data_IF_628228298958
#
_entry.id   IF_628228298958
#
_cell.length_a   1.000
_cell.length_b   1.000
_cell.length_c   1.000
_cell.angle_alpha   90.00
_cell.angle_beta   90.00
_cell.angle_gamma   90.00
#
_symmetry.space_group_name_H-M   'P 1'
#
loop_
_entity.id
_entity.type
_entity.pdbx_description
1 polymer ?
#
# COMPACT_ATOMS: atom_id res chain seq x y z
N UNK A 1 21.43 -1.49 11.56
CA UNK A 1 19.70 -2.16 12.00
C UNK A 1 19.22 -0.65 12.37
N UNK A 2 18.28 -0.51 12.02
CA UNK A 2 17.23 0.38 12.71
C UNK A 2 15.72 -0.04 13.55
N UNK A 3 15.43 0.69 13.96
CA UNK A 3 14.16 0.78 15.27
C UNK A 3 12.61 0.44 14.48
N UNK A 4 12.41 1.35 13.51
CA UNK A 4 11.68 1.56 12.27
C UNK A 4 11.28 0.32 11.90
N UNK A 5 9.75 0.00 11.67
CA UNK A 5 9.37 -0.86 10.69
C UNK A 5 8.85 0.04 9.25
N UNK A 6 8.73 -1.37 8.65
CA UNK A 6 8.29 -0.63 7.42
C UNK A 6 6.95 -0.67 7.33
N UNK A 7 6.37 0.61 7.03
CA UNK A 7 5.01 1.28 7.01
C UNK A 7 4.24 1.68 5.42
N UNK A 8 3.58 2.27 5.40
CA UNK A 8 2.70 2.39 4.43
C UNK A 8 3.12 3.93 3.65
N UNK A 9 4.02 4.61 4.51
CA UNK A 9 4.51 5.59 4.08
C UNK A 9 6.11 5.82 3.54
N UNK A 10 6.64 4.32 3.66
CA UNK A 10 7.80 4.25 3.44
C UNK A 10 8.94 4.33 2.30
N UNK A 11 8.25 5.66 1.81
CA UNK A 11 8.26 5.84 0.28
C UNK A 11 9.97 6.05 -0.10
N UNK A 12 10.73 6.80 1.13
CA UNK A 12 12.38 6.31 1.16
C UNK A 12 13.49 5.17 0.78
N UNK A 13 12.46 3.64 1.09
CA UNK A 13 13.13 2.70 0.95
C UNK A 13 13.02 2.08 -0.34
N UNK A 14 11.24 2.69 -0.84
CA UNK A 14 11.06 2.32 -2.31
C UNK A 14 12.37 3.17 -3.09
N UNK A 15 12.53 4.22 -2.75
CA UNK A 15 13.49 5.49 -3.45
C UNK A 15 14.74 4.69 -3.81
N UNK A 16 15.48 4.09 -2.56
CA UNK A 16 16.67 3.29 -2.75
C UNK A 16 16.71 1.67 -3.61
N UNK A 17 15.67 1.09 -3.63
CA UNK A 17 15.09 -0.03 -4.76
C UNK A 17 15.46 0.88 -5.99
N UNK A 18 14.51 1.76 -6.36
CA UNK A 18 14.55 2.23 -7.97
C UNK A 18 15.68 3.04 -8.23
N UNK A 19 16.32 3.85 -7.18
CA UNK A 19 17.73 4.45 -7.40
C UNK A 19 19.11 2.84 -7.57
N UNK A 20 18.48 1.77 -7.31
CA UNK A 20 19.46 0.70 -7.18
C UNK A 20 19.23 0.04 -8.63
N UNK A 21 17.71 0.15 -8.85
CA UNK A 21 17.87 -0.66 -10.59
C UNK A 21 18.13 0.87 -11.41
N UNK A 22 17.95 2.08 -11.17
CA UNK A 22 18.34 3.28 -12.57
C UNK A 22 19.58 2.62 -13.02
N UNK A 23 20.24 2.65 -11.59
CA UNK A 23 22.39 2.81 -11.55
C UNK A 23 22.71 1.55 -12.19
N UNK A 24 21.72 0.77 -12.52
CA UNK A 24 22.17 -1.40 -12.60
C UNK A 24 21.68 -0.80 -14.58
N UNK A 25 21.92 0.45 -14.95
CA UNK A 25 21.65 0.67 -16.70
C UNK A 25 21.56 -0.21 -17.54
N UNK A 26 21.03 -1.68 -17.09
CA UNK A 26 20.61 -2.89 -17.83
C UNK A 26 19.13 -2.67 -18.39
N UNK A 27 18.29 -1.84 -17.39
CA UNK A 27 16.72 -1.65 -17.74
C UNK A 27 16.62 -0.74 -19.14
N UNK A 28 15.79 -0.78 -19.89
CA UNK A 28 15.24 0.28 -20.72
C UNK A 28 14.47 1.22 -19.85
N UNK A 29 13.47 0.60 -19.26
CA UNK A 29 12.07 0.65 -18.66
C UNK A 29 12.03 0.22 -17.11
N UNK A 30 11.28 0.96 -16.23
CA UNK A 30 11.27 0.22 -15.01
C UNK A 30 9.62 0.54 -14.53
N UNK A 31 9.06 -0.50 -14.14
CA UNK A 31 7.53 -0.49 -14.23
C UNK A 31 7.35 -0.68 -12.64
N UNK A 32 6.24 0.01 -12.05
CA UNK A 32 6.14 -0.04 -10.49
C UNK A 32 4.76 -1.16 -10.47
N UNK A 33 4.57 -2.00 -9.59
CA UNK A 33 3.43 -2.86 -9.39
C UNK A 33 3.41 -2.90 -7.57
N UNK A 34 2.64 -2.70 -7.61
CA UNK A 34 1.98 -3.48 -6.22
C UNK A 34 0.67 -3.68 -6.08
N UNK A 35 0.48 -4.62 -4.98
CA UNK A 35 -0.73 -4.61 -4.21
C UNK A 35 -0.48 -4.50 -2.72
N UNK A 36 -2.18 -3.72 -2.26
CA UNK A 36 -2.29 -3.75 -1.21
C UNK A 36 -1.81 -2.27 -0.49
N UNK A 37 -0.85 -2.45 0.85
CA UNK A 37 -0.19 -1.51 1.13
C UNK A 37 1.18 -1.20 0.23
N UNK A 38 1.71 -1.97 -0.54
CA UNK A 38 2.65 -2.01 -1.87
C UNK A 38 1.44 -1.25 -2.84
N UNK A 39 0.59 -1.30 -3.01
CA UNK A 39 -0.44 -0.25 -4.15
C UNK A 39 -0.23 1.22 -3.86
N UNK A 40 -0.06 1.49 -2.44
CA UNK A 40 -0.53 2.61 -1.24
C UNK A 40 0.56 3.08 -1.62
N UNK A 41 2.05 2.55 -1.45
CA UNK A 41 3.44 2.78 -1.46
C UNK A 41 3.74 3.78 -2.90
N UNK A 42 3.65 2.65 -3.77
CA UNK A 42 3.72 3.30 -5.60
C UNK A 42 2.81 4.26 -5.50
N UNK A 43 1.69 4.31 -5.23
CA UNK A 43 1.07 6.02 -5.87
C UNK A 43 1.24 6.88 -4.82
N UNK A 44 1.64 6.87 -3.55
CA UNK A 44 2.20 7.74 -2.70
C UNK A 44 3.82 8.36 -3.44
N UNK A 45 4.63 7.62 -3.53
CA UNK A 45 5.77 7.52 -4.08
C UNK A 45 5.81 8.71 -5.68
N UNK A 46 4.92 7.76 -6.26
CA UNK A 46 4.94 8.61 -7.66
C UNK A 46 4.07 9.95 -7.25
N UNK A 47 3.06 10.48 -6.32
CA UNK A 47 2.57 11.63 -6.34
C UNK A 47 3.10 12.57 -5.80
N UNK A 48 3.84 11.93 -4.83
CA UNK A 48 5.17 13.28 -4.41
C UNK A 48 5.97 13.40 -4.86
N UNK A 49 6.83 12.67 -6.35
CA UNK A 49 7.47 12.26 -6.88
C UNK A 49 7.12 13.92 -7.98
N UNK A 50 6.04 13.64 -8.44
CA UNK A 50 5.27 14.49 -9.76
C UNK A 50 6.09 14.38 -10.89
N UNK A 51 6.48 15.14 -11.09
CA UNK A 51 7.19 15.60 -12.50
C UNK A 51 8.73 15.28 -12.15
N UNK A 52 9.17 14.87 -11.10
CA UNK A 52 10.75 14.62 -10.44
C UNK A 52 10.69 13.03 -10.86
N UNK A 53 9.82 12.10 -11.18
CA UNK A 53 9.95 10.89 -11.07
C UNK A 53 11.05 10.61 -12.42
N UNK A 54 11.70 9.69 -11.92
CA UNK A 54 12.98 9.20 -13.00
C UNK A 54 12.41 8.77 -14.21
N UNK A 55 12.75 9.35 -15.59
CA UNK A 55 12.21 9.14 -16.62
C UNK A 55 12.37 7.34 -17.03
N UNK A 56 13.25 7.04 -16.33
CA UNK A 56 13.32 5.38 -16.67
C UNK A 56 11.79 4.42 -16.45
N UNK A 57 11.25 5.20 -15.20
CA UNK A 57 9.31 5.00 -14.35
C UNK A 57 8.51 5.31 -15.72
N UNK A 58 8.44 4.02 -16.56
CA UNK A 58 7.54 4.31 -17.93
C UNK A 58 6.20 4.35 -17.06
N UNK A 59 5.77 3.30 -16.39
CA UNK A 59 4.46 3.03 -15.73
C UNK A 59 3.93 2.28 -14.76
N UNK A 60 2.60 2.53 -13.82
CA UNK A 60 2.72 1.66 -12.65
C UNK A 60 1.14 1.34 -13.09
N UNK A 61 0.71 0.01 -12.09
CA UNK A 61 -0.25 -0.51 -11.81
C UNK A 61 -0.19 -1.47 -10.75
N UNK A 62 -1.40 -1.08 -9.93
CA UNK A 62 -1.28 -1.31 -8.86
C UNK A 62 -3.17 -2.18 -8.23
N UNK A 63 -3.15 -2.61 -7.92
CA UNK A 63 -4.24 -3.51 -6.92
C UNK A 63 -4.55 -3.26 -5.91
N UNK A 64 -5.84 -2.92 -5.24
CA UNK A 64 -6.34 -3.29 -4.16
C UNK A 64 -5.61 -2.09 -3.11
N UNK A 65 -5.37 -1.04 -3.52
CA UNK A 65 -4.56 -0.30 -3.35
C UNK A 65 -5.34 0.71 -1.73
N UNK A 66 -5.05 0.31 -0.45
CA UNK A 66 -5.73 1.48 0.58
C UNK A 66 -5.75 2.76 0.38
N UNK A 67 -6.08 3.71 -0.94
CA UNK A 67 -5.89 5.10 -1.20
C UNK A 67 -6.01 5.81 -0.13
N UNK A 68 -7.08 5.32 0.67
CA UNK A 68 -7.22 6.16 2.24
C UNK A 68 -7.07 5.19 3.74
N UNK A 69 -6.34 5.07 4.16
CA UNK A 69 -5.18 4.46 5.40
C UNK A 69 -6.40 4.43 6.51
N UNK A 70 -6.84 5.58 6.67
CA UNK A 70 -7.93 5.76 7.94
C UNK A 70 -9.69 4.70 7.67
N UNK A 71 -10.06 5.02 6.36
CA UNK A 71 -11.04 4.28 5.91
C UNK A 71 -10.92 2.86 6.00
N UNK A 72 -9.58 2.37 5.18
CA UNK A 72 -9.41 0.93 5.37
C UNK A 72 -9.18 0.54 6.52
N UNK A 73 -9.09 0.97 7.38
CA UNK A 73 -8.25 0.49 8.70
C UNK A 73 -9.95 0.58 9.93
N UNK A 74 -10.82 1.09 9.78
CA UNK A 74 -11.99 1.23 10.02
C UNK A 74 -13.03 0.19 9.26
N UNK A 75 -12.73 -0.27 8.15
CA UNK A 75 -13.28 -1.38 7.87
C UNK A 75 -12.61 -3.10 7.94
N UNK A 76 -11.33 -2.88 7.90
CA UNK A 76 -10.64 -3.90 8.77
C UNK A 76 -11.38 -4.26 10.48
N UNK A 77 -11.55 -2.95 11.18
CA UNK A 77 -12.44 -3.47 12.39
C UNK A 77 -13.25 -3.83 12.54
N UNK A 78 -14.50 -3.98 11.30
CA UNK A 78 -15.20 -4.53 11.76
C UNK A 78 -15.71 -5.80 11.81
N UNK A 79 -16.76 -5.97 12.08
CA UNK A 79 -17.03 -7.66 13.00
C UNK A 79 -16.90 -8.55 11.66
N UNK A 80 -17.04 -8.44 10.33
CA UNK A 80 -16.95 -9.37 9.67
C UNK A 80 -15.55 -9.56 9.07
N UNK A 81 -15.05 -8.31 9.37
CA UNK A 81 -12.98 -8.76 9.07
C UNK A 81 -12.77 -8.90 10.32
N UNK A 82 -12.97 -9.49 11.57
CA UNK A 82 -12.61 -10.02 13.19
C UNK A 82 -11.25 -11.14 12.51
N UNK A 83 -11.24 -11.71 11.88
CA UNK A 83 -10.18 -13.08 11.60
C UNK A 83 -9.35 -12.77 11.13
N UNK A 84 -9.47 -11.66 9.82
CA UNK A 84 -8.11 -11.06 9.16
C UNK A 84 -7.22 -9.94 9.91
N UNK A 85 -8.27 -9.39 10.93
CA UNK A 85 -7.78 -8.37 12.14
C UNK A 85 -6.86 -9.21 12.75
N UNK A 86 -7.15 -10.00 13.59
CA UNK A 86 -6.40 -11.00 14.65
C UNK A 86 -5.62 -11.64 13.69
N UNK A 87 -5.71 -11.85 12.54
CA UNK A 87 -4.30 -12.51 11.91
C UNK A 87 -3.18 -11.89 11.58
N UNK A 88 -3.39 -10.68 11.40
CA UNK A 88 -2.52 -9.53 11.13
C UNK A 88 -1.87 -9.18 12.33
N UNK A 89 -2.82 -8.77 13.31
CA UNK A 89 -2.16 -8.36 15.16
C UNK A 89 -1.16 -9.32 15.36
N UNK A 90 -1.61 -10.76 15.15
CA UNK A 90 -0.58 -12.02 15.40
C UNK A 90 0.88 -12.00 14.58
N UNK A 91 0.72 -11.59 13.41
CA UNK A 91 1.62 -11.60 12.51
C UNK A 91 2.81 -10.34 13.01
N UNK A 92 2.47 -9.05 13.29
CA UNK A 92 2.79 -8.28 13.93
C UNK A 92 3.27 -8.14 15.08
N UNK A 93 2.59 -8.88 16.02
CA UNK A 93 3.33 -9.01 17.51
C UNK A 93 4.68 -9.55 17.09
N UNK A 94 4.47 -10.96 16.01
CA UNK A 94 5.73 -11.65 16.18
C UNK A 94 7.08 -10.69 15.25
N UNK A 95 6.80 -9.99 14.88
CA UNK A 95 7.77 -8.90 14.10
C UNK A 95 7.98 -7.77 15.63
N UNK A 96 7.27 -7.72 15.96
CA UNK A 96 7.55 -6.65 17.63
C UNK A 96 8.70 -7.96 18.39
N UNK A 97 8.37 -9.05 18.67
CA UNK A 97 9.71 -9.83 19.38
C UNK A 97 10.44 -10.03 19.00
N UNK A 98 10.60 -10.33 17.05
CA UNK A 98 11.72 -10.45 16.78
C UNK A 98 12.62 -8.88 16.44
N UNK A 99 11.87 -7.82 16.65
CA UNK A 99 12.92 -6.81 17.32
C UNK A 99 13.01 -6.15 18.29
N UNK A 100 12.35 -6.87 19.81
CA UNK A 100 12.83 -7.33 21.32
C UNK A 100 14.12 -7.74 20.70
N UNK A 101 14.43 -9.05 20.23
CA UNK A 101 15.47 -10.23 20.61
C UNK A 101 16.16 -8.87 19.61
N UNK A 102 16.89 -8.37 18.69
CA UNK A 102 17.46 -7.62 17.89
C UNK A 102 18.02 -6.14 18.77
N UNK A 103 16.93 -5.83 19.45
CA UNK A 103 17.14 -4.35 20.15
C UNK A 103 17.02 -4.74 21.43
N UNK A 104 17.36 -5.54 22.34
CA UNK A 104 17.23 -5.18 23.40
C UNK A 104 16.41 -3.85 24.38
N UNK A 105 15.61 -4.00 25.31
CA UNK A 105 15.37 -2.83 25.85
C UNK A 105 15.35 -1.14 25.21
N UNK A 106 14.80 -1.40 23.36
CA UNK A 106 14.62 -0.66 22.92
C UNK A 106 12.99 -0.40 22.33
N UNK A 107 12.35 -1.56 22.65
CA UNK A 107 11.07 -1.51 22.12
C UNK A 107 10.46 -3.35 23.31
N UNK A 108 8.86 -3.16 23.73
CA UNK A 108 8.72 -4.04 24.48
C UNK A 108 7.32 -4.45 23.74
N UNK A 109 6.69 -5.47 24.25
CA UNK A 109 5.25 -5.73 24.03
C UNK A 109 4.39 -5.97 25.13
N UNK A 110 4.43 -5.25 26.19
CA UNK A 110 4.09 -4.99 27.28
C UNK A 110 2.33 -4.45 26.71
N UNK A 111 1.76 -5.39 27.26
CA UNK A 111 0.10 -5.21 27.36
C UNK A 111 -0.61 -5.01 25.82
N UNK A 112 0.43 -5.86 24.70
CA UNK A 112 0.01 -6.08 23.51
C UNK A 112 -1.14 -6.71 23.41
N UNK A 113 -1.72 -7.63 24.50
CA UNK A 113 -2.94 -8.31 24.40
C UNK A 113 -3.98 -6.98 24.52
N UNK A 114 -4.16 -5.79 24.71
CA UNK A 114 -5.03 -4.48 24.87
C UNK A 114 -4.79 -4.11 23.46
N UNK A 115 -4.30 -4.77 22.32
CA UNK A 115 -4.17 -3.92 21.20
C UNK A 115 -5.43 -4.93 20.57
N UNK A 116 -6.61 -4.47 19.77
CA UNK A 116 -7.50 -4.92 19.47
C UNK A 116 -7.81 -4.53 17.43
N UNK A 117 -7.27 -3.89 17.27
CA UNK A 117 -7.11 -3.15 16.01
C UNK A 117 -5.82 -2.46 15.38
N UNK A 118 -6.03 -2.02 14.15
CA UNK A 118 -4.49 -0.96 13.85
C UNK A 118 -4.10 0.39 14.65
N UNK A 119 -5.70 0.94 14.73
CA UNK A 119 -5.72 1.98 15.21
C UNK A 119 -4.57 1.90 16.71
N UNK A 120 -5.47 0.83 17.60
CA UNK A 120 -4.32 0.51 18.83
C UNK A 120 -2.53 0.26 18.56
N UNK A 121 -2.17 -0.31 17.25
CA UNK A 121 -1.09 -0.65 17.08
C UNK A 121 -0.92 0.16 16.56
N UNK A 122 -1.09 1.35 15.76
CA UNK A 122 -0.37 2.75 15.16
C UNK A 122 0.04 3.28 15.93
N UNK A 123 -1.00 3.67 17.52
CA UNK A 123 -0.92 4.81 18.40
C UNK A 123 0.00 4.16 19.21
N UNK A 124 0.38 2.72 19.30
CA UNK A 124 1.48 2.47 20.48
C UNK A 124 2.56 2.22 19.62
N UNK A 125 3.04 1.73 18.42
CA UNK A 125 4.13 1.32 17.48
C UNK A 125 4.40 2.05 16.30
N UNK A 126 3.49 2.05 15.01
CA UNK A 126 3.83 2.76 14.16
C UNK A 126 4.22 4.30 14.47
N UNK A 127 3.48 5.26 14.96
CA UNK A 127 3.32 6.40 14.78
C UNK A 127 4.62 7.03 15.34
N UNK A 128 4.90 6.67 17.23
CA UNK A 128 6.09 7.08 17.66
C UNK A 128 7.26 6.52 16.84
N UNK A 129 7.29 5.39 16.51
CA UNK A 129 8.40 4.46 16.19
C UNK A 129 9.22 5.47 14.69
N UNK A 130 8.10 6.07 13.73
CA UNK A 130 8.25 7.47 12.77
C UNK A 130 8.05 8.33 12.97
N UNK A 131 7.86 9.18 14.47
CA UNK A 131 7.86 10.24 14.51
C UNK A 131 6.12 11.16 14.05
N UNK A 132 5.49 10.26 13.94
CA UNK A 132 3.94 10.62 13.98
C UNK A 132 3.47 11.07 15.06
N UNK A 133 2.51 11.87 15.44
CA UNK A 133 1.94 12.44 17.00
C UNK A 133 1.07 11.15 17.16
N UNK A 134 0.12 10.56 15.90
CA UNK A 134 -0.81 9.25 16.51
C UNK A 134 -1.27 8.44 15.19
N UNK A 135 -1.79 7.60 15.61
CA UNK A 135 -2.26 6.68 13.99
C UNK A 135 -3.05 7.54 13.31
N UNK A 136 -3.70 9.11 13.36
CA UNK A 136 -4.46 9.48 12.69
C UNK A 136 -3.62 10.60 11.61
N UNK A 137 -2.58 11.07 12.62
CA UNK A 137 -1.58 11.70 11.87
C UNK A 137 -0.88 10.79 11.06
N UNK A 138 -0.50 9.84 11.54
CA UNK A 138 0.29 8.58 10.12
C UNK A 138 -0.83 8.19 8.83
N UNK A 139 -1.85 7.70 9.45
CA UNK A 139 -2.70 7.73 8.02
C UNK A 139 -3.28 9.35 7.07
N UNK A 140 -3.29 10.15 7.86
CA UNK A 140 -3.54 11.54 6.96
C UNK A 140 -1.89 11.58 6.45
N UNK A 141 -1.03 11.64 6.97
CA UNK A 141 0.20 11.91 6.01
C UNK A 141 0.93 10.67 4.93
N UNK A 142 0.05 9.26 5.16
CA UNK A 142 0.66 8.14 4.60
C UNK A 142 -0.33 7.75 3.48
N UNK A 143 -1.50 8.31 3.52
CA UNK A 143 -2.95 8.39 2.24
C UNK A 143 -2.27 8.69 1.07
N UNK A 144 -2.73 7.67 0.03
CA UNK A 144 -1.84 7.97 -1.68
C UNK A 144 -2.95 9.22 -1.63
N UNK A 145 -4.51 8.78 -1.73
CA UNK A 145 -5.44 9.66 -2.18
C UNK A 145 -5.19 11.43 -2.88
N UNK A 146 -4.34 12.02 -1.79
CA UNK A 146 -4.44 13.52 -1.72
C UNK A 146 -3.18 13.34 -2.56
N UNK A 147 -2.23 12.69 -2.99
CA UNK A 147 -0.94 12.96 -4.21
C UNK A 147 -1.12 12.04 -5.29
N UNK A 148 -2.40 11.51 -5.85
CA UNK A 148 -2.49 10.96 -7.23
C UNK A 148 -3.00 11.66 -8.48
N UNK A 149 -3.79 12.92 -7.74
CA UNK A 149 -3.57 14.06 -8.52
C UNK A 149 -2.24 14.80 -9.32
N UNK A 150 -0.95 14.50 -8.68
CA UNK A 150 0.15 15.12 -8.77
C UNK A 150 1.04 13.69 -9.33
N UNK A 151 -0.08 12.48 -9.87
CA UNK A 151 1.19 11.49 -10.67
C UNK A 151 1.35 11.66 -12.28
N UNK A 152 2.56 12.03 -12.38
CA UNK A 152 2.69 12.37 -14.35
C UNK A 152 3.16 11.43 -15.06
N UNK A 153 2.67 10.19 -14.44
CA UNK A 153 3.11 8.85 -15.42
C UNK A 153 1.50 8.05 -15.59
N UNK A 154 2.04 7.58 -16.77
CA UNK A 154 0.12 6.29 -16.92
C UNK A 154 0.36 5.47 -15.75
N UNK A 155 -0.63 5.36 -14.99
CA UNK A 155 -0.81 4.44 -13.62
C UNK A 155 -2.27 4.00 -13.95
N UNK A 156 -2.91 2.84 -13.37
CA UNK A 156 -3.67 1.86 -13.15
C UNK A 156 -4.04 1.74 -11.98
N UNK A 157 -4.81 1.91 -11.39
CA UNK A 157 -5.44 1.51 -10.32
C UNK A 157 -6.89 0.62 -10.72
N UNK A 158 -6.62 -0.74 -9.58
CA UNK A 158 -7.30 -1.66 -9.59
C UNK A 158 -7.93 -1.75 -8.51
N UNK A 159 -9.40 -1.42 -8.05
CA UNK A 159 -9.93 -1.72 -6.66
C UNK A 159 -11.19 -2.57 -7.12
N UNK A 160 -11.27 -3.69 -6.78
CA UNK A 160 -12.37 -4.17 -7.00
C UNK A 160 -13.23 -4.00 -5.51
N UNK A 161 -14.41 -4.08 -6.19
CA UNK A 161 -16.06 -3.36 -5.13
C UNK A 161 -16.49 -4.23 -4.34
N UNK A 162 -16.06 -5.71 -4.26
CA UNK A 162 -15.87 -7.04 -3.32
C UNK A 162 -15.19 -7.05 -2.29
N UNK A 163 -13.65 -6.04 -2.68
CA UNK A 163 -12.83 -6.22 -1.56
C UNK A 163 -13.38 -5.84 -0.05
N UNK A 164 -12.87 -6.56 0.75
CA UNK A 164 -13.31 -6.37 1.76
C UNK A 164 -12.82 -5.35 3.10
N UNK A 165 -11.27 -5.54 2.04
CA UNK A 165 -10.47 -4.54 3.16
C UNK A 165 -10.71 -3.08 2.77
N UNK A 166 -10.91 -2.80 1.86
CA UNK A 166 -11.72 -1.73 0.62
C UNK A 166 -12.89 -0.87 1.01
N UNK A 167 -12.96 0.18 1.68
CA UNK A 167 -13.89 1.39 2.25
C UNK A 167 -14.07 2.59 1.07
N UNK A 168 -15.52 3.04 0.78
CA UNK A 168 -15.39 3.68 -0.32
C UNK A 168 -14.68 4.85 -0.07
N UNK A 169 -14.30 5.45 0.90
CA UNK A 169 -13.12 6.06 0.85
C UNK A 169 -11.64 5.67 0.24
N UNK A 170 -11.58 4.56 -0.40
CA UNK A 170 -10.18 3.89 -1.01
C UNK A 170 -10.32 4.28 -2.14
N UNK A 171 -11.67 4.31 -2.80
CA UNK A 171 -11.56 4.49 -3.95
C UNK A 171 -11.41 6.19 -4.87
N UNK A 172 -10.14 6.34 -5.25
CA UNK A 172 -10.39 7.66 -5.57
C UNK A 172 -10.68 8.36 -6.98
N UNK A 173 -11.90 8.18 -6.98
CA UNK A 173 -12.87 7.86 -8.23
C UNK A 173 -13.27 10.19 -8.34
N UNK A 174 -12.74 10.65 -7.33
CA UNK A 174 -12.87 12.35 -7.75
C UNK A 174 -11.06 12.85 -8.51
N UNK A 175 -10.67 11.87 -7.78
CA UNK A 175 -8.93 12.33 -7.58
C UNK A 175 -8.15 11.73 -9.35
N UNK A 176 -8.99 10.69 -9.62
CA UNK A 176 -8.89 10.45 -11.14
C UNK A 176 -9.45 10.87 -11.96
N UNK A 177 -10.79 12.01 -11.71
CA UNK A 177 -11.80 12.27 -12.59
C UNK A 177 -11.38 13.11 -13.59
N UNK A 178 -10.23 13.63 -13.08
CA UNK A 178 -9.52 15.15 -14.30
C UNK A 178 -8.13 14.60 -14.77
N UNK A 179 -7.59 13.41 -14.23
CA UNK A 179 -6.17 12.76 -14.52
C UNK A 179 -6.55 12.33 -16.02
N UNK A 180 -5.15 12.96 -16.65
CA UNK A 180 -4.66 12.77 -18.03
C UNK A 180 -3.48 11.05 -17.60
N UNK A 181 -3.10 11.00 -16.43
CA UNK A 181 -2.40 10.11 -16.25
C UNK A 181 -2.86 8.59 -15.52
N UNK A 182 -3.66 9.23 -14.56
CA UNK A 182 -4.24 7.82 -14.03
C UNK A 182 -5.53 7.97 -13.89
N UNK A 183 -5.85 6.05 -14.24
CA UNK A 183 -6.73 5.49 -14.47
C UNK A 183 -7.39 4.75 -13.62
N UNK A 184 -8.51 4.70 -13.33
CA UNK A 184 -9.32 3.96 -11.96
C UNK A 184 -10.42 2.54 -12.56
N UNK A 185 -10.64 1.82 -12.65
CA UNK A 185 -11.07 0.20 -12.70
C UNK A 185 -11.53 -0.52 -11.18
N UNK A 186 -12.94 -0.36 -11.21
CA UNK A 186 -13.20 -0.72 -10.09
C UNK A 186 -14.61 -2.24 -10.67
N UNK A 187 -13.45 -3.37 -10.56
CA UNK A 187 -14.16 -4.42 -11.28
C UNK A 187 -15.56 -4.83 -10.43
N UNK A 188 -16.58 -5.42 -10.63
CA UNK A 188 -17.32 -6.28 -9.72
C UNK A 188 -16.27 -7.53 -8.24
N UNK A 189 -15.84 -8.18 -9.19
CA UNK A 189 -15.19 -9.04 -8.40
C UNK A 189 -13.67 -9.09 -8.67
N UNK A 190 -13.07 -9.52 -7.62
CA UNK A 190 -11.31 -9.38 -7.46
C UNK A 190 -11.14 -10.24 -6.20
N UNK A 191 -11.97 -9.39 -4.78
CA UNK A 191 -11.20 -9.64 -3.38
C UNK A 191 -10.25 -8.91 -3.36
N UNK A 192 -9.63 -8.82 -2.45
CA UNK A 192 -8.46 -8.00 -2.25
C UNK A 192 -7.01 -8.58 -2.61
N UNK A 193 -7.05 -9.95 -3.10
CA UNK A 193 -5.43 -9.82 -4.06
C UNK A 193 -5.87 -11.37 -4.71
N UNK A 194 -7.42 -11.75 -4.81
CA UNK A 194 -6.92 -12.76 -6.01
C UNK A 194 -7.50 -12.67 -7.12
N UNK A 195 -8.33 -11.96 -7.78
CA UNK A 195 -8.87 -11.61 -9.15
C UNK A 195 -8.34 -12.72 -9.85
N UNK A 196 -9.27 -14.21 -9.32
CA UNK A 196 -8.91 -15.31 -9.85
C UNK A 196 -10.07 -15.20 -11.22
N UNK A 197 -9.34 -15.83 -12.11
CA UNK A 197 -10.18 -16.08 -13.33
C UNK A 197 -10.21 -17.63 -14.15
N UNK A 198 -10.81 -18.62 -14.06
CA UNK A 198 -11.26 -19.89 -14.72
C UNK A 198 -10.86 -19.96 -16.01
N UNK A 199 -9.53 -19.65 -16.67
CA UNK A 199 -8.98 -20.25 -17.30
C UNK A 199 -8.16 -20.87 -17.86
N UNK A 200 -7.73 -21.84 -19.00
CA UNK A 200 -7.09 -23.49 -19.01
C UNK A 200 -5.61 -23.30 -18.40
N UNK A 201 -5.13 -21.74 -18.73
CA UNK A 201 -3.62 -21.69 -18.25
C UNK A 201 -3.41 -21.22 -17.37
N UNK A 202 -4.12 -20.84 -16.35
CA UNK A 202 -4.44 -20.68 -15.24
C UNK A 202 -3.32 -19.59 -14.48
N UNK A 203 -3.94 -18.30 -15.91
CA UNK A 203 -3.46 -16.62 -15.53
C UNK A 203 -4.16 -16.29 -14.26
N UNK A 204 -3.96 -15.24 -13.55
CA UNK A 204 -4.71 -14.30 -13.21
C UNK A 204 -5.02 -12.69 -13.94
N UNK A 205 -6.32 -13.07 -13.60
CA UNK A 205 -7.07 -11.86 -14.32
C UNK A 205 -6.25 -10.34 -14.11
N UNK A 206 -5.18 -10.21 -13.02
CA UNK A 206 -4.83 -9.33 -12.52
C UNK A 206 -3.35 -9.09 -13.43
N UNK A 207 -2.95 -10.50 -13.38
CA UNK A 207 -1.23 -10.44 -14.38
C UNK A 207 -1.93 -10.01 -16.14
N UNK A 208 -2.79 -10.55 -16.74
CA UNK A 208 -3.35 -10.26 -17.78
C UNK A 208 -3.75 -9.08 -18.12
N UNK A 209 -4.33 -8.04 -17.52
CA UNK A 209 -4.81 -6.55 -17.23
C UNK A 209 -3.68 -5.61 -16.75
N UNK A 210 -2.45 -6.28 -16.02
CA UNK A 210 -1.36 -5.37 -15.76
C UNK A 210 -0.49 -5.79 -17.17
N UNK A 211 -0.17 -6.80 -18.23
CA UNK A 211 0.11 -6.64 -19.08
C UNK A 211 0.14 -5.83 -20.07
N UNK A 212 -1.54 -6.25 -19.95
CA UNK A 212 -2.56 -4.94 -20.88
C UNK A 212 -1.95 -3.29 -20.91
N UNK A 213 -2.27 -3.75 -19.75
CA UNK A 213 -2.12 -1.73 -19.70
C UNK A 213 -0.66 -1.37 -19.71
N UNK A 214 0.52 -1.93 -19.60
CA UNK A 214 1.78 -1.96 -19.56
C UNK A 214 2.63 -2.14 -20.87
N UNK A 215 1.77 -2.79 -21.90
CA UNK A 215 1.86 -2.84 -23.31
C UNK A 215 1.32 -1.74 -24.09
N UNK A 216 0.36 -1.04 -23.43
CA UNK A 216 -0.41 0.15 -24.49
C UNK A 216 0.39 1.80 -24.21
#
# INVERSE_FOLDING_TARGET
RRLRFYNSGTIDDLECVIQHAVKTESYKEIVLTGFSMGGNLSLLYLGNKGSQVDSKIGRSVVFSAPCDLKASTQELAKFKNKIYMKRFLVALHQKIRAKMKLMPGQINDDDYHLIKNFKDYDDRYTAPLHGFKSAEDYWDKCSSNRFIPEIKIPTLIVNARNDPFIADGCYPVRETSDSKCVYLEMPESGGHVGFIQFKKDKSYWSEERAIEFLKS
#
